data_IF_278223257576
#
_entry.id   IF_278223257576
#
_cell.length_a   1.000
_cell.length_b   1.000
_cell.length_c   1.000
_cell.angle_alpha   90.00
_cell.angle_beta   90.00
_cell.angle_gamma   90.00
#
_symmetry.space_group_name_H-M   'P 1'
#
loop_
_entity.id
_entity.type
_entity.pdbx_description
1 polymer ?
#
# COMPACT_ATOMS: atom_id res chain seq x y z
N UNK A 1 8.50 51.35 13.04
CA UNK A 1 8.51 49.93 14.13
C UNK A 1 7.16 49.20 14.27
N UNK A 2 5.81 49.69 14.20
CA UNK A 2 4.61 48.82 14.31
C UNK A 2 4.69 48.17 13.04
N UNK A 3 5.31 48.33 12.18
CA UNK A 3 4.58 47.40 10.62
C UNK A 3 5.94 46.29 10.42
N UNK A 4 7.21 46.48 10.69
CA UNK A 4 8.41 45.32 10.78
C UNK A 4 7.71 44.21 11.78
N UNK A 5 7.02 44.38 12.90
CA UNK A 5 6.88 43.08 13.58
C UNK A 5 5.17 42.58 13.20
N UNK A 6 4.79 43.37 12.44
CA UNK A 6 3.30 42.68 11.96
C UNK A 6 4.11 42.11 10.79
N UNK A 7 4.53 42.58 9.98
CA UNK A 7 5.43 41.79 8.61
C UNK A 7 5.45 40.34 8.95
N UNK A 8 6.90 40.38 9.84
CA UNK A 8 7.28 38.99 10.68
C UNK A 8 6.23 38.22 11.48
N UNK A 9 4.99 38.56 11.78
CA UNK A 9 3.85 37.80 12.16
C UNK A 9 3.23 37.01 11.28
N UNK A 10 3.16 37.64 10.29
CA UNK A 10 2.43 37.27 9.17
C UNK A 10 3.40 36.40 8.46
N UNK A 11 4.47 36.32 8.17
CA UNK A 11 5.46 35.37 8.02
C UNK A 11 5.59 34.47 8.05
N UNK A 12 5.47 34.44 9.68
CA UNK A 12 5.76 33.60 10.38
C UNK A 12 4.93 32.49 10.89
N UNK A 13 3.70 32.83 10.86
CA UNK A 13 2.31 32.23 10.32
C UNK A 13 2.23 31.41 9.08
N UNK A 14 2.60 32.21 8.22
CA UNK A 14 2.89 31.97 6.42
C UNK A 14 3.59 30.67 6.36
N UNK A 15 4.47 31.04 7.05
CA UNK A 15 5.35 29.80 7.37
C UNK A 15 5.35 28.21 7.75
N UNK A 16 4.35 28.47 8.96
CA UNK A 16 3.80 27.45 9.67
C UNK A 16 2.61 26.72 8.85
N UNK A 17 2.25 27.41 8.01
CA UNK A 17 1.07 26.94 7.24
C UNK A 17 1.55 26.14 6.40
N UNK A 18 2.90 26.48 5.70
CA UNK A 18 3.22 25.38 4.68
C UNK A 18 3.59 24.30 4.98
N UNK A 19 3.50 23.74 6.12
CA UNK A 19 4.36 22.46 6.86
C UNK A 19 3.24 21.40 6.96
N UNK A 20 1.93 21.88 7.05
CA UNK A 20 0.69 21.04 7.10
C UNK A 20 0.11 20.28 5.93
N UNK A 21 1.13 20.63 4.57
CA UNK A 21 0.72 19.62 3.37
C UNK A 21 1.67 18.70 3.16
N UNK A 22 2.43 18.34 4.18
CA UNK A 22 3.05 17.16 4.27
C UNK A 22 2.31 15.50 4.54
N UNK A 23 1.51 15.40 3.01
CA UNK A 23 0.62 14.16 3.16
C UNK A 23 1.91 13.20 3.60
N UNK A 24 1.30 12.44 5.22
CA UNK A 24 1.72 11.38 5.87
C UNK A 24 0.71 10.16 4.69
N UNK A 25 1.29 9.48 4.21
CA UNK A 25 1.16 8.47 3.16
C UNK A 25 0.58 7.83 4.08
N UNK A 26 -0.74 6.89 4.68
CA UNK A 26 -1.32 6.36 5.62
C UNK A 26 -2.05 4.95 4.18
N UNK A 27 -2.26 4.04 5.29
CA UNK A 27 -3.31 2.96 5.27
C UNK A 27 -4.54 3.22 4.08
N UNK A 28 -5.24 4.68 4.84
CA UNK A 28 -6.14 4.88 4.01
C UNK A 28 -5.86 5.47 2.24
N UNK A 29 -4.66 6.02 2.42
CA UNK A 29 -4.34 6.65 0.64
C UNK A 29 -3.97 5.61 -0.13
N UNK A 30 -3.75 4.25 0.50
CA UNK A 30 -3.32 2.90 -0.44
C UNK A 30 -4.77 2.44 -0.43
N UNK A 31 -5.52 2.15 -0.05
CA UNK A 31 -7.32 1.77 0.24
C UNK A 31 -7.72 3.14 -1.04
N UNK A 32 -7.41 4.20 -0.71
CA UNK A 32 -8.01 5.22 -1.68
C UNK A 32 -7.25 5.36 -3.55
N UNK A 33 -6.26 4.34 -3.47
CA UNK A 33 -5.68 4.23 -4.47
C UNK A 33 -5.90 2.87 -5.66
N UNK A 34 -7.12 2.40 -4.98
CA UNK A 34 -7.80 1.25 -5.84
C UNK A 34 -8.01 1.80 -7.59
N UNK A 35 -7.42 0.50 -8.19
CA UNK A 35 -7.47 1.25 -9.95
C UNK A 35 -5.93 1.29 -10.46
N UNK A 36 -5.10 1.89 -9.58
CA UNK A 36 -4.11 2.65 -9.95
C UNK A 36 -2.80 1.51 -9.65
N UNK A 37 -2.44 0.24 -9.16
CA UNK A 37 -1.57 -0.29 -9.10
C UNK A 37 -1.60 -1.78 -10.05
N UNK A 38 -0.50 -2.45 -10.26
CA UNK A 38 -0.74 -3.49 -10.26
C UNK A 38 -1.67 -4.64 -10.41
N UNK A 39 -1.94 -5.31 -11.12
CA UNK A 39 -2.81 -6.47 -10.98
C UNK A 39 -2.11 -7.93 -11.47
N UNK A 40 -2.81 -8.82 -10.86
CA UNK A 40 -2.86 -10.03 -12.05
C UNK A 40 -4.20 -11.34 -11.43
N UNK A 41 -4.19 -11.92 -12.85
CA UNK A 41 -5.63 -13.16 -12.65
C UNK A 41 -5.13 -14.50 -12.12
N UNK A 42 -5.89 -14.79 -11.24
CA UNK A 42 -5.54 -16.07 -10.94
C UNK A 42 -6.45 -16.75 -11.08
N UNK A 43 -6.37 -18.35 -11.47
CA UNK A 43 -7.80 -19.42 -11.94
C UNK A 43 -7.76 -20.10 -10.65
N UNK A 44 -8.23 -19.16 -9.80
CA UNK A 44 -8.63 -19.48 -8.13
C UNK A 44 -9.85 -18.78 -7.93
N UNK A 45 -10.60 -19.54 -7.21
CA UNK A 45 -12.02 -19.01 -6.73
C UNK A 45 -10.93 -18.08 -5.19
N UNK A 46 -11.98 -16.65 -4.71
CA UNK A 46 -11.79 -15.37 -4.31
C UNK A 46 -10.98 -16.28 -2.46
N UNK A 47 -11.99 -16.96 -2.40
CA UNK A 47 -11.71 -17.54 -1.14
C UNK A 47 -10.79 -18.28 -1.20
N UNK A 48 -10.04 -19.10 -1.57
CA UNK A 48 -8.59 -19.60 -1.47
C UNK A 48 -7.64 -18.44 -1.45
N UNK A 49 -7.54 -17.66 -2.14
CA UNK A 49 -6.82 -16.03 -2.30
C UNK A 49 -6.86 -15.98 -0.81
N UNK A 50 -8.18 -15.29 -0.27
CA UNK A 50 -8.21 -15.24 1.42
C UNK A 50 -7.64 -15.26 2.01
N UNK A 51 -7.33 -16.81 2.06
CA UNK A 51 -7.52 -17.73 3.15
C UNK A 51 -5.53 -17.93 3.20
N UNK A 52 -5.21 -17.68 2.26
CA UNK A 52 -3.66 -17.52 1.32
C UNK A 52 -3.14 -16.51 2.29
N UNK A 53 -3.61 -15.12 2.14
CA UNK A 53 -3.36 -13.50 2.62
C UNK A 53 -2.25 -13.23 3.60
N UNK A 54 -3.00 -13.86 4.61
CA UNK A 54 -2.51 -13.72 5.70
C UNK A 54 -0.68 -14.13 5.78
N UNK A 55 -0.69 -15.37 5.24
CA UNK A 55 0.59 -15.96 5.25
C UNK A 55 1.83 -15.22 4.03
N UNK A 56 0.82 -15.26 2.85
CA UNK A 56 1.39 -14.18 1.79
C UNK A 56 2.19 -13.07 2.18
N UNK A 57 1.57 -12.27 2.99
CA UNK A 57 2.24 -11.31 3.34
C UNK A 57 3.12 -11.05 4.45
N UNK A 58 2.94 -12.40 5.27
CA UNK A 58 3.95 -12.50 5.88
C UNK A 58 5.58 -13.19 5.25
N UNK A 59 5.36 -14.28 4.57
CA UNK A 59 6.08 -14.83 3.77
C UNK A 59 7.06 -13.11 2.91
N UNK A 60 6.66 -12.16 2.93
CA UNK A 60 7.49 -11.30 2.08
C UNK A 60 8.32 -10.28 3.01
N UNK A 61 7.99 -10.40 4.41
CA UNK A 61 8.41 -9.89 5.29
C UNK A 61 7.21 -8.36 5.74
N UNK A 62 6.10 -7.97 5.27
CA UNK A 62 5.04 -7.49 5.39
C UNK A 62 4.30 -7.90 6.81
N UNK A 63 3.54 -6.78 7.54
CA UNK A 63 3.12 -7.07 8.81
C UNK A 63 1.51 -7.21 8.40
N UNK A 64 0.69 -8.11 8.83
CA UNK A 64 -0.63 -8.03 7.93
C UNK A 64 -1.61 -7.20 9.53
N UNK A 65 -1.71 -6.07 8.74
CA UNK A 65 -2.39 -5.28 9.40
C UNK A 65 -4.12 -5.60 9.39
N UNK A 66 -4.62 -6.40 8.53
CA UNK A 66 -6.17 -6.19 8.84
C UNK A 66 -6.76 -6.72 7.47
N UNK A 67 -7.93 -7.33 7.34
CA UNK A 67 -9.11 -7.02 6.10
C UNK A 67 -10.23 -6.65 5.96
N UNK A 68 -11.02 -6.00 5.11
CA UNK A 68 -12.46 -6.03 5.25
C UNK A 68 -12.66 -6.72 3.63
N UNK A 69 -13.44 -8.25 3.68
CA UNK A 69 -13.95 -8.82 2.61
C UNK A 69 -14.82 -8.21 1.92
N UNK A 70 -16.18 -7.71 3.02
CA UNK A 70 -17.10 -6.72 2.41
C UNK A 70 -16.51 -5.88 1.14
N UNK A 71 -15.67 -5.21 1.53
CA UNK A 71 -14.93 -3.93 0.40
C UNK A 71 -13.60 -4.78 0.00
N UNK A 72 -13.11 -5.93 0.17
CA UNK A 72 -12.48 -6.16 -1.32
C UNK A 72 -11.29 -5.96 -0.74
N UNK A 73 -10.25 -5.66 0.26
CA UNK A 73 -9.40 -5.47 0.75
C UNK A 73 -8.51 -6.05 1.66
N UNK A 74 -7.21 -6.27 1.67
CA UNK A 74 -5.94 -6.46 2.59
C UNK A 74 -5.25 -5.27 2.91
N UNK A 75 -4.79 -5.08 4.18
CA UNK A 75 -4.11 -3.85 4.77
C UNK A 75 -3.01 -4.20 4.82
N UNK A 76 -1.86 -3.95 4.41
CA UNK A 76 -0.60 -4.56 4.94
C UNK A 76 0.47 -3.30 4.91
N UNK A 77 1.15 -3.43 6.12
CA UNK A 77 2.57 -2.50 6.50
C UNK A 77 3.71 -3.10 6.83
N UNK A 78 4.87 -2.18 6.24
CA UNK A 78 6.07 -2.36 7.19
C UNK A 78 6.53 -0.97 7.96
N UNK A 79 6.35 -1.42 9.18
CA UNK A 79 7.07 -0.68 10.26
C UNK A 79 8.50 0.43 9.73
N UNK A 80 8.79 1.77 10.64
CA UNK A 80 9.78 2.37 9.97
C UNK A 80 10.73 1.71 11.20
N UNK A 81 12.16 1.86 10.26
CA UNK A 81 13.35 1.01 10.95
C UNK A 81 14.62 1.50 9.99
N UNK A 82 15.93 1.29 10.79
CA UNK A 82 16.98 1.88 10.06
C UNK A 82 17.40 1.86 9.13
N UNK A 83 16.70 1.26 8.03
CA UNK A 83 16.57 0.61 6.73
C UNK A 83 14.74 1.20 5.79
N UNK A 84 14.05 1.42 6.30
CA UNK A 84 13.05 1.52 5.87
C UNK A 84 12.16 2.80 6.58
N UNK A 85 11.49 3.53 6.08
CA UNK A 85 10.65 4.88 6.28
C UNK A 85 9.30 4.81 6.71
N UNK A 86 9.24 3.25 6.26
CA UNK A 86 7.26 3.05 6.25
C UNK A 86 6.55 2.81 5.49
N UNK A 87 5.99 1.32 4.82
CA UNK A 87 5.20 1.15 3.66
C UNK A 87 4.13 0.81 3.91
N UNK A 88 2.99 1.49 2.88
CA UNK A 88 1.64 0.98 3.25
C UNK A 88 1.04 0.32 2.19
N UNK A 89 0.64 -0.92 2.24
CA UNK A 89 -0.23 -1.66 1.17
C UNK A 89 -1.17 -2.36 1.08
N UNK A 90 -2.23 -1.55 0.05
CA UNK A 90 -3.40 -2.47 0.09
C UNK A 90 -3.22 -3.43 -0.90
N UNK A 91 -4.05 -4.43 -0.78
CA UNK A 91 -4.59 -5.52 -1.59
C UNK A 91 -5.91 -6.01 -1.69
N UNK A 92 -6.31 -5.25 -2.78
CA UNK A 92 -7.20 -5.93 -3.53
C UNK A 92 -7.88 -6.74 -4.18
N UNK A 93 -8.66 -7.82 -3.51
CA UNK A 93 -8.89 -9.49 -4.04
C UNK A 93 -10.58 -8.78 -4.87
N UNK A 94 -10.88 -9.30 -5.93
CA UNK A 94 -11.74 -9.21 -6.93
C UNK A 94 -12.08 -10.29 -7.49
N UNK A 95 -13.51 -11.26 -7.22
CA UNK A 95 -13.74 -12.18 -7.52
C UNK A 95 -14.71 -12.13 -9.00
N UNK A 96 -13.86 -12.94 -9.97
CA UNK A 96 -14.28 -12.80 -11.39
C UNK A 96 -15.01 -14.00 -11.97
N UNK A 97 -15.98 -13.87 -12.98
CA UNK A 97 -16.69 -15.37 -13.49
C UNK A 97 -15.72 -16.47 -13.68
N UNK A 98 -16.23 -17.31 -13.67
CA UNK A 98 -15.27 -18.40 -14.15
C UNK A 98 -14.55 -19.34 -12.50
N UNK A 99 -14.61 -18.84 -11.54
CA UNK A 99 -13.84 -19.40 -10.82
C UNK A 99 -12.46 -18.71 -10.96
N UNK A 100 -12.21 -17.03 -11.29
CA UNK A 100 -11.26 -16.63 -10.88
C UNK A 100 -11.07 -15.32 -10.20
N UNK A 101 -9.80 -15.14 -9.77
CA UNK A 101 -9.90 -13.90 -8.99
C UNK A 101 -8.63 -12.99 -9.54
N UNK A 102 -8.92 -11.51 -9.26
CA UNK A 102 -8.52 -10.56 -9.51
C UNK A 102 -7.64 -10.11 -8.67
N UNK A 103 -6.31 -9.79 -8.30
CA UNK A 103 -5.36 -9.36 -7.34
C UNK A 103 -5.03 -8.06 -8.31
N UNK A 104 -4.89 -6.95 -7.12
CA UNK A 104 -4.35 -5.96 -7.38
C UNK A 104 -3.74 -5.34 -5.92
N UNK A 105 -2.41 -4.64 -6.61
CA UNK A 105 -1.55 -4.58 -5.84
C UNK A 105 -1.19 -3.15 -5.27
N UNK A 106 -1.39 -2.25 -4.28
CA UNK A 106 -1.15 -0.66 -4.50
C UNK A 106 -0.02 -0.50 -3.32
N UNK A 107 1.54 -0.03 -3.35
CA UNK A 107 2.27 -0.09 -2.62
C UNK A 107 2.69 1.54 -2.37
N UNK A 108 1.85 2.09 -1.62
CA UNK A 108 2.57 3.47 -1.32
C UNK A 108 3.86 3.46 -0.20
N UNK A 109 4.73 4.54 -1.02
CA UNK A 109 6.17 4.58 0.41
C UNK A 109 5.60 5.55 0.63
N UNK A 110 5.97 5.82 2.55
CA UNK A 110 5.71 7.20 3.49
C UNK A 110 6.48 7.98 3.15
N UNK A 111 7.28 8.03 2.66
CA UNK A 111 8.07 9.41 2.08
C UNK A 111 8.24 9.20 -0.12
N UNK A 112 8.11 10.15 -0.27
CA UNK A 112 8.71 10.30 -1.84
C UNK A 112 10.11 10.51 -2.37
N UNK A 113 10.82 10.41 -1.06
CA UNK A 113 12.25 10.63 -1.59
C UNK A 113 12.96 8.56 -1.11
N UNK A 114 12.05 7.96 -0.65
CA UNK A 114 12.73 6.95 -0.40
C UNK A 114 12.91 5.86 -1.44
N UNK A 115 13.27 5.89 -2.33
CA UNK A 115 14.01 5.31 -3.59
C UNK A 115 14.43 3.65 -3.06
N UNK A 116 14.85 3.28 -2.15
CA UNK A 116 15.01 2.29 -1.66
C UNK A 116 13.97 1.07 -1.46
N UNK A 117 12.93 2.08 -1.24
CA UNK A 117 11.82 0.53 -0.96
C UNK A 117 11.55 -0.56 -1.92
N UNK A 118 11.31 -1.65 -1.52
CA UNK A 118 10.94 -2.53 -1.70
C UNK A 118 10.01 -2.38 -2.74
N UNK A 119 10.10 -3.41 -4.43
CA UNK A 119 8.73 -3.11 -4.73
C UNK A 119 8.04 -4.42 -4.39
N UNK A 120 6.97 -4.16 -3.06
CA UNK A 120 6.16 -5.13 -2.64
C UNK A 120 5.23 -5.66 -3.81
N UNK A 121 4.55 -4.98 -4.34
CA UNK A 121 4.09 -5.69 -5.70
C UNK A 121 4.58 -6.93 -6.22
N UNK A 122 5.92 -6.80 -6.63
CA UNK A 122 6.65 -7.73 -7.34
C UNK A 122 6.34 -8.93 -6.13
N UNK A 123 7.14 -8.57 -5.23
CA UNK A 123 7.23 -9.58 -4.10
C UNK A 123 6.16 -10.74 -3.90
N UNK A 124 5.25 -9.96 -3.68
CA UNK A 124 3.87 -10.57 -3.45
C UNK A 124 3.25 -11.26 -4.39
N UNK A 125 3.08 -10.34 -5.66
CA UNK A 125 3.20 -11.37 -6.86
C UNK A 125 4.05 -13.03 -6.88
N UNK A 126 5.32 -12.70 -6.77
CA UNK A 126 6.18 -13.78 -6.58
C UNK A 126 5.22 -14.78 -5.76
N UNK A 127 5.07 -14.23 -4.77
CA UNK A 127 4.72 -15.96 -3.34
C UNK A 127 3.23 -16.07 -4.51
N UNK A 128 2.56 -15.56 -4.82
CA UNK A 128 0.79 -15.86 -5.17
C UNK A 128 1.27 -16.75 -6.41
N UNK A 129 2.25 -16.24 -7.49
CA UNK A 129 2.72 -17.05 -8.64
C UNK A 129 3.41 -18.43 -7.74
N UNK A 130 3.77 -18.69 -6.75
CA UNK A 130 4.61 -19.81 -6.13
C UNK A 130 3.39 -20.81 -6.04
N UNK A 131 2.16 -20.14 -5.18
CA UNK A 131 0.82 -21.02 -5.21
C UNK A 131 0.22 -21.22 -5.73
N UNK A 132 -0.46 -20.74 -7.26
CA UNK A 132 -1.36 -20.47 -8.06
C UNK A 132 -0.98 -20.45 -9.58
N UNK A 133 0.49 -19.38 -9.87
CA UNK A 133 0.90 -19.44 -10.92
C UNK A 133 0.96 -20.99 -11.60
N UNK A 134 0.02 -21.26 -12.75
CA UNK A 134 0.31 -22.35 -13.56
C UNK A 134 1.83 -22.05 -14.41
N UNK A 135 2.50 -23.35 -13.63
CA UNK A 135 3.64 -23.29 -14.66
C UNK A 135 3.32 -23.39 -16.29
N UNK A 136 3.55 -22.28 -16.83
CA UNK A 136 3.59 -22.03 -18.55
C UNK A 136 4.93 -22.86 -18.33
N UNK A 137 5.36 -24.18 -18.84
CA UNK A 137 6.36 -24.70 -19.59
C UNK A 137 6.38 -24.98 -20.56
#
# INVERSE_FOLDING_TARGET
MSNLIKTWVVFFFLLLGVGALSGCNTLADAKMAKGTGDFKVYPVASEQVWHAMADTVKSVGLDYVGENRQEGYVLAQRGISAFSYGEEVAIFITSLEGQKTRVEIVSKRAMATNIFAPDWSKKLFSALDALYGSEIK
#
